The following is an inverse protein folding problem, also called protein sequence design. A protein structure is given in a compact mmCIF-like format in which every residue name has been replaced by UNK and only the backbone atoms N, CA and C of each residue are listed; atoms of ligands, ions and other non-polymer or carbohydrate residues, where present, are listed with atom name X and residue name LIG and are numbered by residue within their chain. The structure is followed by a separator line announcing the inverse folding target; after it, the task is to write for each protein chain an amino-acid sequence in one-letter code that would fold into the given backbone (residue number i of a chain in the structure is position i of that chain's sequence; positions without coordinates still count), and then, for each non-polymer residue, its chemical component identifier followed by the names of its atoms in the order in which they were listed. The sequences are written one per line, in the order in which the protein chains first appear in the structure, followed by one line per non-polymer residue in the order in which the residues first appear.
data_IF_560339948638
#
_entry.id   IF_560339948638
#
_cell.length_a   1.000
_cell.length_b   1.000
_cell.length_c   1.000
_cell.angle_alpha   90.00
_cell.angle_beta   90.00
_cell.angle_gamma   90.00
#
_symmetry.space_group_name_H-M   'P 1'
#
loop_
_entity.id
_entity.type
_entity.pdbx_description
1 polymer ?
#
# COMPACT_ATOMS: atom_id res chain seq x y z
N UNK A 1 -31.06 -12.05 -3.03
CA UNK A 1 -30.19 -10.51 -3.15
C UNK A 1 -30.12 -10.19 -1.81
N UNK A 2 -28.34 -10.45 -1.59
CA UNK A 2 -28.06 -9.88 -0.12
C UNK A 2 -27.31 -8.79 -0.53
N UNK A 3 -27.69 -7.60 -0.70
CA UNK A 3 -27.32 -6.05 -1.18
C UNK A 3 -25.83 -5.96 0.92
N UNK A 4 -25.26 -6.25 0.92
CA UNK A 4 -24.67 -5.97 1.73
C UNK A 4 -24.32 -4.20 1.99
N UNK A 5 -24.94 -3.62 2.51
CA UNK A 5 -24.56 -2.15 2.07
C UNK A 5 -23.14 -1.51 3.14
N UNK A 6 -22.10 -1.60 2.61
CA UNK A 6 -21.21 -1.31 3.10
C UNK A 6 -21.76 0.65 3.85
N UNK A 7 -21.38 0.64 4.76
CA UNK A 7 -21.45 1.05 5.99
C UNK A 7 -20.26 2.74 5.91
N UNK A 8 -20.89 3.37 5.37
CA UNK A 8 -19.53 4.67 5.11
C UNK A 8 -18.73 4.68 6.09
N UNK A 9 -18.84 4.23 7.26
CA UNK A 9 -18.23 4.24 8.62
C UNK A 9 -17.36 3.29 8.55
N UNK A 10 -17.14 2.03 7.76
CA UNK A 10 -16.24 1.17 7.59
C UNK A 10 -14.66 1.31 6.80
N UNK A 11 -14.12 2.29 7.11
CA UNK A 11 -12.74 2.74 6.65
C UNK A 11 -11.83 0.94 6.70
N UNK A 12 -11.89 0.94 5.66
CA UNK A 12 -10.92 -0.02 4.67
C UNK A 12 -9.39 -0.30 6.39
N UNK A 13 -9.45 0.78 7.05
CA UNK A 13 -8.33 1.30 7.77
C UNK A 13 -8.80 2.74 9.07
N UNK A 14 -9.52 1.09 9.71
CA UNK A 14 -9.99 1.72 11.00
C UNK A 14 -9.12 2.59 11.92
N UNK A 15 -8.90 3.87 11.96
CA UNK A 15 -7.79 4.33 12.42
C UNK A 15 -7.74 4.47 14.45
N UNK A 16 -8.99 3.51 14.44
CA UNK A 16 -8.90 2.77 16.26
C UNK A 16 -8.43 1.66 16.44
N UNK A 17 -8.14 1.12 15.79
CA UNK A 17 -7.05 0.14 16.56
C UNK A 17 -6.00 0.48 16.32
N UNK A 18 -5.29 0.64 17.29
CA UNK A 18 -3.74 0.58 17.84
C UNK A 18 -3.22 2.29 17.97
N UNK A 19 -2.83 2.70 18.85
CA UNK A 19 -2.06 4.10 18.86
C UNK A 19 -1.27 4.63 17.69
N UNK A 20 -1.63 5.51 17.38
CA UNK A 20 -0.15 6.39 16.64
C UNK A 20 0.91 6.01 16.80
N UNK A 21 1.86 5.32 16.92
CA UNK A 21 3.22 5.18 16.82
C UNK A 21 3.65 6.23 16.35
N UNK A 22 4.21 7.21 16.79
CA UNK A 22 4.88 8.27 15.84
C UNK A 22 5.66 8.06 15.27
N UNK A 23 5.47 8.35 13.51
CA UNK A 23 6.56 8.36 12.76
C UNK A 23 7.62 9.02 13.17
N UNK A 24 8.61 8.60 13.16
CA UNK A 24 10.16 9.22 13.82
C UNK A 24 10.59 10.41 12.30
N UNK A 25 11.33 10.99 12.78
CA UNK A 25 12.11 12.44 11.55
C UNK A 25 13.10 10.86 11.23
N UNK A 26 13.37 11.60 10.17
CA UNK A 26 14.52 10.82 9.26
C UNK A 26 15.80 11.21 9.92
N UNK A 27 16.91 10.47 10.79
CA UNK A 27 18.11 11.06 10.80
C UNK A 27 19.54 10.45 10.20
N UNK A 28 19.78 11.40 9.46
CA UNK A 28 21.68 11.04 9.07
C UNK A 28 21.31 10.71 7.53
N UNK A 29 22.00 9.65 7.61
CA UNK A 29 22.35 9.10 6.08
C UNK A 29 21.35 8.42 5.10
N UNK A 30 20.28 7.86 6.15
CA UNK A 30 18.93 7.29 5.22
C UNK A 30 18.38 8.39 4.36
N UNK A 31 18.41 10.28 4.71
CA UNK A 31 17.86 10.95 4.26
C UNK A 31 18.29 11.22 3.26
N UNK A 32 19.50 10.81 2.63
CA UNK A 32 20.07 11.37 1.56
C UNK A 32 20.34 10.25 0.44
N UNK A 33 19.64 9.27 0.74
CA UNK A 33 19.50 7.75 -0.38
C UNK A 33 18.21 7.67 -0.84
N UNK A 34 17.98 7.99 -1.61
CA UNK A 34 16.18 7.43 -2.16
C UNK A 34 16.02 6.07 -2.27
N UNK A 35 16.94 5.05 -2.68
CA UNK A 35 16.57 3.56 -2.49
C UNK A 35 16.54 3.18 -1.18
N UNK A 36 17.44 3.82 -0.01
CA UNK A 36 17.07 3.37 1.10
C UNK A 36 15.53 4.20 1.86
N UNK A 37 15.65 5.33 1.40
CA UNK A 37 13.69 5.55 1.99
C UNK A 37 13.33 5.40 1.34
N UNK A 38 12.91 4.51 0.27
CA UNK A 38 11.67 3.71 -0.72
C UNK A 38 11.68 2.38 0.47
N UNK A 39 12.96 1.83 0.69
CA UNK A 39 12.76 0.61 1.34
C UNK A 39 12.19 0.76 2.58
N UNK A 40 12.64 1.77 3.46
CA UNK A 40 11.98 2.26 4.69
C UNK A 40 10.83 2.49 4.57
N UNK A 41 10.44 3.09 3.87
CA UNK A 41 8.69 3.67 3.73
C UNK A 41 8.06 2.31 3.52
N UNK A 42 8.18 1.43 2.24
CA UNK A 42 7.83 0.23 2.28
C UNK A 42 7.21 -0.63 3.23
N UNK A 43 8.95 -0.78 3.74
CA UNK A 43 8.30 -1.82 5.40
C UNK A 43 7.55 -1.26 6.47
N UNK A 44 7.75 -0.21 6.54
CA UNK A 44 7.00 1.21 7.54
C UNK A 44 5.21 0.45 6.78
N UNK A 45 5.38 0.83 5.63
CA UNK A 45 3.26 0.67 5.06
C UNK A 45 3.18 -1.09 5.42
N UNK A 46 4.01 -1.88 4.88
CA UNK A 46 3.83 -3.33 5.08
C UNK A 46 3.25 -3.65 7.03
N UNK A 47 4.33 -3.21 7.12
CA UNK A 47 3.72 -3.18 9.02
C UNK A 47 2.27 -2.51 9.38
N UNK A 48 2.02 -1.37 8.79
CA UNK A 48 0.73 -1.10 9.27
C UNK A 48 -0.24 -1.75 8.58
N UNK A 49 -0.30 -2.05 7.47
CA UNK A 49 -1.17 -2.82 6.59
C UNK A 49 -1.75 -4.19 7.85
N UNK A 50 -0.56 -4.94 8.12
CA UNK A 50 -0.60 -5.92 8.69
C UNK A 50 -0.90 -6.36 9.93
N UNK A 51 -0.65 -5.22 10.88
CA UNK A 51 -1.53 -4.06 12.23
C UNK A 51 -2.96 -4.23 11.84
N UNK A 52 -3.61 -3.43 10.58
CA UNK A 52 -4.70 -3.43 9.84
C UNK A 52 -5.43 -4.93 9.43
N UNK A 53 -4.56 -6.15 9.60
CA UNK A 53 -5.46 -6.96 8.94
C UNK A 53 -5.04 -6.99 7.52
N UNK A 54 -4.58 -6.72 7.05
CA UNK A 54 -4.09 -7.46 5.61
C UNK A 54 -2.49 -8.43 5.70
N UNK A 55 -2.37 -9.47 4.74
CA UNK A 55 -1.64 -10.18 4.31
C UNK A 55 -1.11 -9.13 3.17
N UNK A 56 0.36 -8.55 2.78
CA UNK A 56 0.94 -8.00 2.28
C UNK A 56 1.55 -8.39 1.03
N UNK A 57 1.96 -8.53 0.31
CA UNK A 57 3.01 -8.38 -1.08
C UNK A 57 3.35 -7.26 -1.96
N UNK A 58 4.80 -7.27 -1.46
CA UNK A 58 5.45 -5.56 -2.22
C UNK A 58 6.25 -6.07 -3.83
N UNK A 59 5.85 -5.16 -4.44
CA UNK A 59 6.10 -5.15 -5.93
C UNK A 59 5.74 -6.58 -6.43
N UNK A 60 4.32 -6.39 -6.57
CA UNK A 60 3.35 -6.97 -7.22
C UNK A 60 2.76 -6.91 -8.62
N UNK A 61 3.33 -7.73 -9.31
CA UNK A 61 3.01 -7.53 -11.01
C UNK A 61 1.72 -7.68 -11.23
N UNK A 62 1.01 -6.78 -11.48
CA UNK A 62 -0.60 -6.74 -12.30
C UNK A 62 -0.71 -7.48 -13.26
N UNK A 63 -1.79 -8.01 -13.62
CA UNK A 63 -2.40 -8.40 -15.15
C UNK A 63 -1.74 -7.62 -16.45
N UNK A 64 -1.79 -6.61 -16.34
CA UNK A 64 -1.49 -5.03 -17.06
C UNK A 64 0.38 -5.58 -17.67
N UNK A 65 0.99 -5.85 -16.42
CA UNK A 65 2.28 -5.65 -16.14
C UNK A 65 3.14 -4.31 -15.52
N UNK A 66 2.18 -4.24 -15.52
CA UNK A 66 2.79 -3.12 -14.39
C UNK A 66 2.95 -3.30 -12.67
N UNK A 67 3.45 -2.90 -11.65
CA UNK A 67 4.00 -3.43 -10.79
C UNK A 67 4.02 -2.58 -9.62
N UNK A 68 2.47 -2.83 -8.83
CA UNK A 68 2.61 -1.68 -7.49
C UNK A 68 3.84 -2.59 -6.26
N UNK A 69 3.91 -0.94 -5.76
CA UNK A 69 5.21 -0.96 -4.46
C UNK A 69 4.44 -2.23 -3.63
N UNK A 70 3.50 -2.00 -2.86
CA UNK A 70 2.86 -2.57 -2.34
C UNK A 70 1.16 -3.08 -2.34
N UNK A 71 0.81 -4.37 -2.08
CA UNK A 71 -0.86 -4.99 -2.23
C UNK A 71 -1.21 -5.46 -0.81
N UNK A 72 -1.94 -4.68 -0.08
CA UNK A 72 -2.38 -5.67 0.84
C UNK A 72 -4.26 -6.29 0.77
N UNK A 73 -4.25 -7.73 1.16
CA UNK A 73 -5.15 -8.67 1.10
C UNK A 73 -5.48 -8.50 2.66
N UNK A 74 -7.04 -8.78 2.64
CA UNK A 74 -7.32 -9.06 3.72
C UNK A 74 -8.40 -10.38 3.67
N UNK A 75 -8.78 -10.58 5.08
CA UNK A 75 -10.05 -11.96 5.16
C UNK A 75 -11.38 -11.80 4.50
N UNK A 76 -11.70 -10.41 4.39
CA UNK A 76 -12.97 -10.00 4.15
C UNK A 76 -13.03 -9.36 2.03
N UNK A 77 -11.38 -10.32 1.75
CA UNK A 77 -11.14 -10.42 0.40
C UNK A 77 -10.92 -8.87 0.28
N UNK A 78 -11.00 -7.76 0.38
CA UNK A 78 -10.27 -6.06 0.57
C UNK A 78 -9.24 -5.87 -0.06
N UNK A 79 -8.82 -5.55 -1.40
CA UNK A 79 -7.61 -5.23 -1.85
C UNK A 79 -7.18 -3.36 -1.43
N UNK A 80 -5.88 -3.54 -0.64
CA UNK A 80 -5.34 -2.19 -0.47
C UNK A 80 -3.98 -2.09 -1.54
N UNK A 81 -3.93 -1.02 -2.45
CA UNK A 81 -2.89 -0.54 -2.96
C UNK A 81 -2.25 0.68 -2.46
N UNK A 82 -0.90 0.56 -2.20
CA UNK A 82 0.22 1.87 -1.52
C UNK A 82 1.03 1.80 -2.61
N UNK A 83 1.49 3.29 -3.27
CA UNK A 83 2.77 3.78 -4.35
C UNK A 83 3.15 4.42 -3.42
N UNK A 84 4.55 4.08 -3.43
CA UNK A 84 5.78 4.65 -2.22
C UNK A 84 6.61 6.27 -3.46
N UNK A 85 6.36 7.30 -2.59
CA UNK A 85 7.19 7.94 -3.52
C UNK A 85 8.09 8.60 -2.24
N UNK A 86 9.00 8.49 -2.57
CA UNK A 86 10.67 8.93 -2.13
C UNK A 86 11.17 10.32 -2.00
N UNK A 87 10.99 11.07 -3.08
CA UNK A 87 10.77 12.48 -3.46
C UNK A 87 9.45 13.27 -4.16
N UNK A 88 9.48 14.88 -3.78
CA UNK A 88 8.60 15.28 -4.86
C UNK A 88 9.16 15.43 -6.80
N UNK A 89 10.36 14.79 -6.75
CA UNK A 89 10.45 15.19 -8.46
C UNK A 89 10.25 13.57 -8.23
N UNK A 90 10.33 12.18 -7.54
CA UNK A 90 9.95 11.04 -8.17
C UNK A 90 8.37 10.97 -8.50
N UNK A 91 7.55 11.49 -7.45
CA UNK A 91 6.15 11.89 -7.74
C UNK A 91 5.96 12.60 -8.95
N UNK A 92 6.43 14.04 -9.41
CA UNK A 92 6.31 14.55 -10.78
C UNK A 92 6.99 13.52 -11.45
N UNK A 93 7.66 12.64 -11.90
CA UNK A 93 8.42 12.13 -13.02
C UNK A 93 7.58 10.50 -13.43
N UNK A 94 6.07 10.07 -12.42
CA UNK A 94 5.62 9.22 -12.70
C UNK A 94 4.42 9.28 -12.33
N UNK A 95 3.38 9.53 -13.40
CA UNK A 95 2.01 9.12 -13.54
C UNK A 95 1.43 7.47 -13.66
N UNK A 96 2.29 6.40 -13.65
CA UNK A 96 2.14 5.21 -13.89
C UNK A 96 0.73 4.42 -12.30
N UNK A 97 1.01 4.88 -11.67
CA UNK A 97 0.26 5.15 -10.11
C UNK A 97 -1.84 5.19 -11.03
N UNK A 98 -2.18 5.96 -11.72
CA UNK A 98 -3.57 5.55 -12.05
C UNK A 98 -3.28 4.22 -12.86
N UNK A 99 -2.90 3.77 -13.40
CA UNK A 99 -3.25 1.99 -13.81
C UNK A 99 -3.16 1.28 -12.41
N UNK A 100 -2.79 1.92 -11.37
CA UNK A 100 -3.65 0.95 -10.01
C UNK A 100 -4.88 1.31 -9.70
N UNK A 101 -5.17 2.08 -9.56
CA UNK A 101 -6.59 2.86 -9.07
C UNK A 101 -7.89 1.58 -9.51
N UNK A 102 -7.75 1.31 -11.04
CA UNK A 102 -9.07 0.47 -11.05
C UNK A 102 -8.67 -0.88 -10.68
N UNK A 103 -7.55 -1.40 -9.68
CA UNK A 103 -7.40 -2.54 -9.13
C UNK A 103 -7.36 -2.74 -7.95
N UNK A 104 -7.85 -1.98 -7.02
CA UNK A 104 -7.73 -1.94 -5.71
C UNK A 104 -8.99 -1.16 -5.34
N UNK A 105 -9.65 -1.19 -3.67
CA UNK A 105 -10.73 -0.96 -3.23
C UNK A 105 -10.27 0.33 -2.63
N UNK A 106 -9.39 0.41 -2.09
CA UNK A 106 -8.44 1.93 -1.39
C UNK A 106 -7.03 1.88 -2.20
N UNK A 107 -6.58 3.34 -2.55
CA UNK A 107 -5.18 3.22 -2.94
C UNK A 107 -4.95 4.70 -2.39
N UNK A 108 -3.61 4.63 -2.05
CA UNK A 108 -2.81 5.33 -1.36
C UNK A 108 -1.52 6.20 -1.87
N UNK A 109 -1.25 7.23 -1.62
CA UNK A 109 0.48 7.18 -1.65
C UNK A 109 1.11 7.22 -0.08
N UNK A 110 2.14 6.69 -0.14
CA UNK A 110 3.15 6.51 1.13
C UNK A 110 4.20 7.23 1.16
N UNK A 111 4.59 8.10 1.80
CA UNK A 111 5.81 9.18 1.57
C UNK A 111 6.46 9.04 3.14
N UNK A 112 7.54 9.69 2.88
CA UNK A 112 8.32 10.05 4.34
C UNK A 112 8.09 11.16 5.05
N UNK A 113 8.13 11.31 6.50
CA UNK A 113 7.67 12.53 6.74
C UNK A 113 8.17 13.90 6.84
N UNK A 114 8.95 14.22 6.15
CA UNK A 114 9.72 15.46 5.14
C UNK A 114 8.89 15.76 4.26
N UNK A 115 8.29 14.40 3.66
CA UNK A 115 7.77 14.50 2.13
C UNK A 115 6.84 15.85 2.38
N UNK A 116 6.43 16.95 1.06
CA UNK A 116 5.56 17.85 0.95
C UNK A 116 3.94 16.83 0.44
N UNK A 117 3.58 16.52 1.53
CA UNK A 117 2.57 15.59 1.08
C UNK A 117 1.37 16.44 0.01
N UNK A 118 1.15 17.96 0.69
CA UNK A 118 -0.35 18.23 0.24
C UNK A 118 0.01 18.98 -1.78
N UNK A 119 1.34 18.35 -2.05
CA UNK A 119 1.39 18.50 -3.48
C UNK A 119 0.84 16.95 -4.17
N UNK A 120 0.28 16.14 -3.45
CA UNK A 120 -0.63 14.89 -3.61
C UNK A 120 -1.89 14.71 -4.08
N UNK A 121 -2.59 14.15 -4.70
CA UNK A 121 -4.11 14.63 -5.80
C UNK A 121 -4.67 14.22 -4.18
N UNK A 122 -5.58 14.95 -3.94
CA UNK A 122 -6.83 15.14 -2.85
C UNK A 122 -7.56 13.67 -3.09
N UNK A 123 -7.51 13.58 -3.92
CA UNK A 123 -8.71 12.11 -4.29
C UNK A 123 -8.26 11.09 -3.69
N UNK A 124 -7.05 10.78 -3.24
CA UNK A 124 -6.34 9.20 -2.88
C UNK A 124 -6.05 9.25 -1.41
N UNK A 125 -5.99 8.23 -0.85
CA UNK A 125 -5.34 8.42 0.22
C UNK A 125 -3.48 8.91 0.48
N UNK A 126 -3.23 9.61 1.72
CA UNK A 126 -1.81 9.89 2.11
C UNK A 126 -1.44 9.07 3.42
N UNK A 127 -0.54 8.32 3.52
CA UNK A 127 0.09 7.92 4.62
C UNK A 127 1.83 7.80 4.88
N UNK A 128 1.75 8.83 5.78
CA UNK A 128 3.37 8.48 6.32
C UNK A 128 4.20 7.86 7.17
N UNK A 129 5.11 7.56 6.45
CA UNK A 129 5.92 6.10 7.14
C UNK A 129 7.42 6.54 6.95
N UNK A 130 7.60 5.76 8.08
CA UNK A 130 9.10 5.40 8.38
C UNK A 130 9.50 3.72 8.09
N UNK A 131 10.99 3.37 8.77
CA UNK A 131 10.81 2.54 8.79
C UNK A 131 10.05 1.40 9.58
N UNK A 132 9.38 1.74 10.64
CA UNK A 132 9.11 1.06 11.67
C UNK A 132 7.29 1.07 11.95
N UNK A 133 6.81 2.15 11.41
CA UNK A 133 5.42 2.67 11.71
C UNK A 133 4.86 3.24 10.29
N UNK A 134 3.63 3.72 10.35
CA UNK A 134 2.84 4.13 9.45
C UNK A 134 2.05 5.50 10.25
N UNK A 135 1.59 6.46 9.65
CA UNK A 135 0.31 7.36 10.19
C UNK A 135 -0.53 7.57 8.90
N UNK A 136 -1.91 7.49 8.76
CA UNK A 136 -2.64 7.93 8.05
C UNK A 136 -2.82 9.38 8.17
N UNK A 137 -2.17 9.81 7.34
CA UNK A 137 -2.64 11.54 6.99
C UNK A 137 -4.04 12.15 6.28
N UNK A 138 -4.41 11.24 5.31
CA UNK A 138 -5.66 11.32 4.25
C UNK A 138 -5.99 9.96 4.06
N UNK A 139 -7.55 9.53 4.59
CA UNK A 139 -7.77 8.61 4.28
C UNK A 139 -8.38 8.13 2.51
N UNK A 140 -8.25 7.14 2.43
CA UNK A 140 -8.50 6.68 1.04
C UNK A 140 -10.09 6.27 0.79
N UNK A 141 -10.54 7.12 0.12
CA UNK A 141 -11.99 6.77 -0.95
C UNK A 141 -11.84 5.08 -0.55
N UNK A 142 -13.12 5.20 -0.78
CA UNK A 142 -13.03 3.50 -1.10
C UNK A 142 -14.07 3.55 -2.09
N UNK A 143 -13.25 2.31 -3.28
CA UNK A 143 -13.87 1.98 -4.37
C UNK A 143 -14.67 0.76 -4.30
N UNK A 144 -15.56 0.01 -5.29
CA UNK A 144 -15.84 -1.43 -4.76
C UNK A 144 -15.04 -1.42 -6.34
N UNK A 145 -14.24 -2.63 -5.82
CA UNK A 145 -13.63 -3.27 -6.65
C UNK A 145 -14.84 -4.32 -7.56
N UNK A 146 -14.61 -4.50 -9.33
CA UNK A 146 -15.22 -5.46 -9.94
C UNK A 146 -15.11 -6.73 -9.23
N UNK A 147 -16.40 -7.60 -9.07
CA UNK A 147 -15.95 -8.85 -8.78
C UNK A 147 -14.92 -9.95 -9.58
N UNK A 148 -15.36 -10.01 -10.25
CA UNK A 148 -14.32 -10.48 -11.75
C UNK A 148 -12.52 -10.21 -11.20
N UNK A 149 -12.51 -8.70 -11.77
CA UNK A 149 -11.04 -8.45 -11.22
C UNK A 149 -10.43 -8.52 -9.69
N UNK A 150 -11.81 -8.61 -8.85
CA UNK A 150 -11.32 -9.02 -7.09
C UNK A 150 -10.86 -10.81 -7.71
N UNK A 151 -12.00 -11.43 -7.70
CA UNK A 151 -11.84 -12.67 -8.21
C UNK A 151 -10.01 -13.11 -8.96
N UNK A 152 -10.01 -12.47 -9.96
CA UNK A 152 -8.68 -12.38 -10.84
C UNK A 152 -7.05 -12.16 -9.82
N UNK A 153 -7.35 -10.54 -9.37
CA UNK A 153 -6.45 -10.26 -8.19
C UNK A 153 -5.84 -11.06 -7.34
N UNK A 154 -6.96 -11.48 -6.41
CA UNK A 154 -6.82 -12.88 -5.30
C UNK A 154 -6.22 -13.87 -5.29
N UNK A 155 -6.37 -14.56 -6.70
CA UNK A 155 -5.95 -15.44 -7.29
C UNK A 155 -4.19 -15.36 -7.58
N UNK A 156 -4.35 -14.34 -8.32
CA UNK A 156 -2.64 -13.67 -8.57
C UNK A 156 -1.82 -13.13 -6.93
N UNK A 157 -2.69 -12.78 -6.65
CA UNK A 157 -1.98 -12.53 -5.46
C UNK A 157 -1.78 -14.20 -4.47
N UNK A 158 -2.52 -14.83 -4.37
CA UNK A 158 -2.22 -16.30 -4.02
C UNK A 158 -0.94 -16.90 -4.67
N UNK A 159 -1.00 -17.17 -5.75
CA UNK A 159 0.02 -17.68 -6.70
C UNK A 159 1.85 -16.94 -6.56
N UNK A 160 1.99 -15.78 -6.55
CA UNK A 160 2.72 -14.82 -5.86
C UNK A 160 3.24 -15.15 -4.73
N UNK A 161 2.13 -15.33 -3.85
CA UNK A 161 2.77 -15.93 -2.43
C UNK A 161 3.23 -16.84 -2.15
N UNK A 162 2.78 -17.71 -2.86
CA UNK A 162 3.12 -19.16 -3.14
C UNK A 162 4.37 -19.82 -3.55
N UNK A 163 4.81 -18.36 -4.52
CA UNK A 163 5.92 -18.85 -5.55
C UNK A 163 7.24 -18.27 -4.64
N UNK A 164 6.91 -17.00 -4.27
CA UNK A 164 7.88 -16.21 -3.30
C UNK A 164 8.18 -17.11 -1.81
N UNK A 165 6.92 -17.98 -1.26
CA UNK A 165 7.28 -19.09 -0.28
C UNK A 165 7.98 -19.82 -0.53
N UNK A 166 7.67 -20.67 -1.66
CA UNK A 166 8.63 -21.67 -2.12
C UNK A 166 9.93 -21.32 -2.41
N UNK A 167 10.47 -20.02 -3.11
CA UNK A 167 11.71 -19.79 -3.45
C UNK A 167 12.67 -19.84 -2.09
N UNK A 168 12.15 -18.94 -0.88
CA UNK A 168 11.90 -18.82 0.13
C UNK A 168 12.90 -19.85 0.99
N UNK A 169 11.76 -20.88 1.08
CA UNK A 169 12.20 -22.34 1.69
C UNK A 169 13.27 -23.42 0.94
N UNK A 170 13.17 -23.63 -0.59
CA UNK A 170 13.72 -24.21 -1.26
C UNK A 170 14.37 -23.44 -2.03
N UNK A 171 15.30 -22.31 -1.82
CA UNK A 171 15.90 -21.78 -3.29
C UNK A 171 16.35 -22.81 -3.99
N UNK A 172 15.89 -22.55 -5.68
CA UNK A 172 16.56 -23.20 -6.72
C UNK A 172 17.92 -21.82 -6.97
N UNK A 173 19.07 -22.81 -6.91
CA UNK A 173 20.22 -22.16 -7.39
C UNK A 173 20.32 -21.78 -9.15
#
# INVERSE_FOLDING_TARGET
MNTTVFDSRDSLFDARRRSAQRVRPWAGALASDPAAVTAAVTRGVSRWLEDAGFVTLREFKLGTGRRADVVGLNAKGAIAMVEVKSTPADFRADDKWLDYVPYCDAFSFAVPPDFPWSILPADYGVVIADAYSASVVRTAPLHRLHAARRRALTLRFALAAGERLSTLVDPRG
#
